data_IF_879848372954
#
_entry.id   IF_879848372954
#
_cell.length_a   1.000
_cell.length_b   1.000
_cell.length_c   1.000
_cell.angle_alpha   90.00
_cell.angle_beta   90.00
_cell.angle_gamma   90.00
#
_symmetry.space_group_name_H-M   'P 1'
#
loop_
_entity.id
_entity.type
_entity.pdbx_description
1 polymer ?
#
# COMPACT_ATOMS: atom_id res chain seq x y z
N UNK A 1 2.63 11.82 -35.78
CA UNK A 1 3.22 10.90 -34.96
C UNK A 1 3.10 11.57 -33.40
N UNK A 2 3.20 10.66 -33.01
CA UNK A 2 3.06 10.75 -31.22
C UNK A 2 4.52 10.55 -31.07
N UNK A 3 5.04 11.37 -30.26
CA UNK A 3 6.63 11.34 -29.94
C UNK A 3 6.66 10.49 -28.54
N UNK A 4 7.48 9.81 -28.51
CA UNK A 4 7.85 8.20 -27.58
C UNK A 4 8.83 8.74 -26.87
N UNK A 5 9.25 10.01 -27.36
CA UNK A 5 10.87 10.36 -26.79
C UNK A 5 10.50 10.55 -25.63
N UNK A 6 11.66 9.82 -24.78
CA UNK A 6 12.19 10.25 -23.10
C UNK A 6 13.55 10.03 -23.46
N UNK A 7 13.96 10.95 -22.31
CA UNK A 7 15.46 10.85 -21.75
C UNK A 7 15.21 10.95 -20.41
N UNK A 8 16.28 9.60 -19.73
CA UNK A 8 16.72 9.69 -18.45
C UNK A 8 17.95 10.51 -17.87
N UNK A 9 17.67 10.74 -16.83
CA UNK A 9 18.73 11.25 -16.44
C UNK A 9 20.10 10.34 -16.00
N UNK A 10 21.54 10.35 -15.60
CA UNK A 10 22.26 9.77 -15.65
C UNK A 10 21.96 8.85 -14.03
N UNK A 11 21.26 9.60 -13.18
CA UNK A 11 21.20 9.17 -11.74
C UNK A 11 19.81 8.40 -12.39
N UNK A 12 18.99 8.70 -12.84
CA UNK A 12 17.83 7.69 -13.31
C UNK A 12 18.27 6.07 -13.84
N UNK A 13 19.39 6.58 -14.79
CA UNK A 13 19.61 5.32 -15.54
C UNK A 13 20.40 4.46 -14.88
N UNK A 14 20.95 4.80 -13.81
CA UNK A 14 22.13 3.99 -12.79
C UNK A 14 20.65 3.35 -11.88
N UNK A 15 19.62 4.14 -11.19
CA UNK A 15 18.66 3.11 -10.50
C UNK A 15 17.66 2.36 -11.25
N UNK A 16 17.83 2.12 -12.56
CA UNK A 16 16.74 1.87 -13.73
C UNK A 16 18.08 0.41 -13.67
N UNK A 17 18.99 0.46 -14.55
CA UNK A 17 19.56 -0.37 -14.61
C UNK A 17 20.16 -1.66 -13.05
N UNK A 18 19.78 -0.70 -11.81
CA UNK A 18 20.22 -1.78 -10.74
C UNK A 18 18.64 -2.46 -11.12
N UNK A 19 17.92 -2.47 -11.14
CA UNK A 19 16.43 -3.04 -11.27
C UNK A 19 16.47 -3.89 -11.89
N UNK A 20 16.71 -3.37 -13.26
CA UNK A 20 17.22 -4.37 -14.20
C UNK A 20 18.11 -5.62 -13.96
N UNK A 21 19.32 -5.35 -13.42
CA UNK A 21 19.95 -6.64 -13.33
C UNK A 21 20.55 -6.90 -11.85
N UNK A 22 19.74 -6.23 -10.50
CA UNK A 22 19.99 -7.02 -9.27
C UNK A 22 18.92 -7.07 -8.08
N UNK A 23 19.16 -7.63 -7.36
CA UNK A 23 18.52 -7.45 -6.67
C UNK A 23 16.87 -8.88 -6.74
N UNK A 24 15.89 -9.14 -5.85
CA UNK A 24 14.77 -9.36 -6.11
C UNK A 24 13.90 -7.99 -6.18
N UNK A 25 13.03 -8.73 -7.73
CA UNK A 25 12.20 -7.08 -7.76
C UNK A 25 10.19 -8.28 -8.55
N UNK A 26 9.49 -7.39 -8.07
CA UNK A 26 8.59 -7.85 -8.95
C UNK A 26 8.44 -7.45 -10.49
N UNK A 27 7.71 -8.52 -11.14
CA UNK A 27 7.84 -8.88 -12.76
C UNK A 27 7.36 -7.36 -12.95
N UNK A 28 6.44 -6.97 -12.89
CA UNK A 28 5.89 -5.55 -13.37
C UNK A 28 6.85 -4.42 -13.38
N UNK A 29 7.41 -4.63 -11.90
CA UNK A 29 8.69 -3.35 -11.71
C UNK A 29 9.95 -3.58 -12.85
N UNK A 30 10.23 -4.45 -13.02
CA UNK A 30 11.35 -4.87 -13.91
C UNK A 30 10.90 -4.92 -15.64
N UNK A 31 9.59 -4.68 -15.91
CA UNK A 31 9.31 -4.66 -16.65
C UNK A 31 8.90 -3.21 -17.17
N UNK A 32 8.66 -2.83 -16.59
CA UNK A 32 8.39 -0.77 -16.40
C UNK A 32 9.83 -0.16 -16.10
N UNK A 33 10.99 -0.68 -15.71
CA UNK A 33 12.16 -0.11 -15.99
C UNK A 33 12.74 -1.13 -17.62
N UNK A 34 12.67 -1.81 -18.07
CA UNK A 34 12.66 -1.96 -19.52
C UNK A 34 11.97 -0.81 -20.44
N UNK A 35 10.76 -0.38 -19.76
CA UNK A 35 10.44 -0.26 -20.97
C UNK A 35 10.96 1.38 -21.01
N UNK A 36 11.78 1.88 -19.91
CA UNK A 36 11.74 3.31 -19.33
C UNK A 36 13.52 3.19 -20.31
N UNK A 37 14.25 2.41 -20.02
CA UNK A 37 15.38 2.15 -20.56
C UNK A 37 15.10 2.16 -22.44
N UNK A 38 14.55 0.83 -22.89
CA UNK A 38 14.09 0.95 -24.14
C UNK A 38 14.01 2.63 -24.25
N UNK A 39 12.99 3.02 -24.06
CA UNK A 39 12.58 4.98 -24.51
C UNK A 39 13.75 5.55 -24.84
N UNK A 40 14.96 5.51 -23.68
CA UNK A 40 16.04 6.64 -23.34
C UNK A 40 16.76 5.81 -24.49
N UNK A 41 16.63 5.06 -24.54
CA UNK A 41 18.07 4.08 -26.29
C UNK A 41 17.21 4.45 -27.33
N UNK A 42 15.91 5.17 -27.67
CA UNK A 42 15.46 5.74 -28.91
C UNK A 42 14.46 4.08 -29.27
N UNK A 43 14.41 3.26 -28.71
CA UNK A 43 13.44 2.03 -29.12
C UNK A 43 12.23 2.26 -29.56
N UNK A 44 11.39 2.03 -30.74
CA UNK A 44 10.34 2.17 -30.89
C UNK A 44 9.32 1.57 -30.16
N UNK A 45 7.79 2.32 -29.80
CA UNK A 45 7.05 1.62 -28.80
C UNK A 45 6.45 -0.30 -29.68
N UNK A 46 6.67 -0.21 -30.88
CA UNK A 46 6.84 -1.30 -31.40
C UNK A 46 7.32 -2.33 -31.46
N UNK A 47 8.52 -2.27 -30.87
CA UNK A 47 9.83 -3.32 -30.96
C UNK A 47 9.66 -3.64 -29.23
N UNK A 48 9.22 -2.67 -27.99
CA UNK A 48 9.36 -2.55 -26.92
C UNK A 48 8.18 -3.77 -26.26
N UNK A 49 6.78 -3.73 -27.45
CA UNK A 49 5.87 -4.29 -27.03
C UNK A 49 6.00 -5.77 -27.66
N UNK A 50 6.73 -5.69 -28.90
CA UNK A 50 7.12 -7.29 -29.49
C UNK A 50 8.27 -7.91 -28.28
N UNK A 51 9.08 -7.00 -28.11
CA UNK A 51 10.49 -7.83 -27.11
C UNK A 51 9.23 -8.33 -25.64
N UNK A 52 8.98 -7.22 -24.84
CA UNK A 52 8.77 -7.55 -23.47
C UNK A 52 6.84 -7.71 -23.66
N UNK A 53 6.56 -8.19 -24.83
CA UNK A 53 5.03 -8.93 -24.83
C UNK A 53 4.08 -7.73 -24.10
N UNK A 54 4.21 -6.65 -23.82
CA UNK A 54 2.99 -5.74 -23.28
C UNK A 54 2.66 -5.13 -24.30
N UNK A 55 1.47 -4.47 -24.21
CA UNK A 55 0.31 -3.67 -24.48
C UNK A 55 1.42 -1.98 -25.21
N UNK A 56 0.48 -1.44 -25.31
CA UNK A 56 0.45 -0.10 -26.09
C UNK A 56 0.78 0.79 -24.43
N UNK A 57 -0.93 0.22 -24.14
CA UNK A 57 -1.16 1.10 -22.50
C UNK A 57 0.04 1.01 -21.56
N UNK A 58 0.53 -0.13 -21.69
CA UNK A 58 1.83 0.11 -20.40
C UNK A 58 3.17 0.76 -20.63
N UNK A 59 3.67 0.61 -22.28
CA UNK A 59 4.80 1.66 -22.11
C UNK A 59 4.03 3.31 -22.12
N UNK A 60 2.60 3.29 -22.51
CA UNK A 60 2.06 5.04 -22.20
C UNK A 60 2.15 5.42 -20.88
N UNK A 61 1.85 4.70 -20.09
CA UNK A 61 1.37 4.49 -19.03
C UNK A 61 3.04 4.72 -17.73
N UNK A 62 3.93 3.73 -18.38
CA UNK A 62 5.57 4.13 -17.94
C UNK A 62 6.30 5.11 -18.03
N UNK A 63 6.12 5.99 -19.23
CA UNK A 63 6.48 7.41 -19.83
C UNK A 63 5.77 8.14 -18.97
N UNK A 64 4.56 8.64 -18.99
CA UNK A 64 3.75 9.20 -18.37
C UNK A 64 3.82 9.70 -17.02
N UNK A 65 4.25 8.48 -16.43
CA UNK A 65 4.28 8.22 -14.85
C UNK A 65 6.05 9.21 -14.57
N UNK A 66 6.60 8.70 -15.57
CA UNK A 66 8.04 9.02 -15.76
C UNK A 66 8.07 10.50 -15.55
N UNK A 67 7.31 11.17 -16.80
CA UNK A 67 7.51 12.71 -16.45
C UNK A 67 6.62 13.38 -15.65
N UNK A 68 5.81 12.76 -15.38
CA UNK A 68 5.15 13.45 -13.68
C UNK A 68 5.78 13.41 -12.66
N UNK A 69 6.62 12.13 -12.15
CA UNK A 69 6.89 11.92 -10.90
C UNK A 69 8.21 10.78 -10.67
N UNK A 70 8.90 10.83 -12.36
CA UNK A 70 10.24 10.11 -11.78
C UNK A 70 10.15 8.85 -11.81
N UNK A 71 11.08 8.01 -11.80
CA UNK A 71 11.67 6.42 -11.47
C UNK A 71 10.50 6.55 -10.46
N UNK A 72 10.55 6.76 -9.49
CA UNK A 72 9.46 6.35 -8.32
C UNK A 72 8.20 6.24 -8.38
N UNK A 73 7.53 7.02 -9.16
CA UNK A 73 6.21 6.96 -9.64
C UNK A 73 6.12 5.97 -10.49
N UNK A 74 7.08 5.44 -12.07
CA UNK A 74 7.16 5.29 -12.91
C UNK A 74 7.58 3.51 -12.68
N UNK A 75 7.98 3.19 -12.14
CA UNK A 75 8.70 1.75 -11.58
C UNK A 75 7.60 1.31 -10.52
N UNK A 76 7.92 1.50 -9.46
CA UNK A 76 6.93 1.18 -8.10
C UNK A 76 5.98 1.68 -8.11
N UNK A 77 4.84 0.57 -7.18
CA UNK A 77 3.81 0.57 -7.36
C UNK A 77 3.16 1.35 -5.97
N UNK A 78 2.33 2.58 -6.86
CA UNK A 78 2.17 3.57 -5.59
C UNK A 78 1.10 2.69 -4.64
N UNK A 79 1.22 2.54 -3.17
CA UNK A 79 0.20 2.35 -2.39
C UNK A 79 -0.77 2.62 -2.27
N UNK A 80 -1.88 2.36 -2.65
CA UNK A 80 -3.85 2.55 -2.24
C UNK A 80 -3.79 2.98 -0.96
N UNK A 81 -4.57 3.75 -0.57
CA UNK A 81 -5.04 4.46 0.28
C UNK A 81 -6.36 3.01 1.26
N UNK A 82 -6.71 1.86 -0.02
CA UNK A 82 -7.55 1.39 0.57
C UNK A 82 -8.80 1.64 0.99
N UNK A 83 -9.44 0.84 1.32
CA UNK A 83 -11.34 1.94 1.98
C UNK A 83 -10.72 2.09 3.07
N UNK A 84 -11.37 3.39 3.98
CA UNK A 84 -11.12 4.23 4.67
C UNK A 84 -11.91 3.59 6.12
N UNK A 85 -10.66 3.76 6.86
CA UNK A 85 -11.35 3.06 8.17
C UNK A 85 -12.57 3.93 8.82
N UNK A 86 -13.32 3.13 9.15
CA UNK A 86 -14.85 3.14 9.50
C UNK A 86 -14.24 3.72 11.26
N UNK A 87 -13.46 3.20 12.12
CA UNK A 87 -13.48 3.59 13.70
C UNK A 87 -11.80 4.61 13.18
N UNK A 88 -11.65 5.63 13.93
CA UNK A 88 -10.17 6.16 13.97
C UNK A 88 -9.39 5.64 15.25
N UNK A 89 -8.28 6.12 14.96
CA UNK A 89 -7.23 5.86 16.64
C UNK A 89 -8.08 6.29 17.88
N UNK A 90 -8.76 7.05 17.82
CA UNK A 90 -9.57 7.82 18.83
C UNK A 90 -10.42 6.34 19.67
N UNK A 91 -11.12 5.94 18.54
CA UNK A 91 -12.35 4.69 18.96
C UNK A 91 -11.23 4.06 19.54
N UNK A 92 -10.01 3.40 18.77
CA UNK A 92 -9.53 2.16 19.06
C UNK A 92 -9.47 2.24 20.46
N UNK A 93 -8.24 3.54 20.68
CA UNK A 93 -7.94 3.90 22.24
C UNK A 93 -9.29 3.75 23.62
N UNK A 94 -10.25 4.61 23.34
CA UNK A 94 -11.42 4.20 23.67
C UNK A 94 -11.75 3.11 24.10
N UNK A 95 -11.54 1.87 23.12
CA UNK A 95 -11.93 0.38 23.12
C UNK A 95 -11.17 -0.50 24.20
N UNK A 96 -9.68 -0.41 23.61
CA UNK A 96 -8.68 -0.45 24.59
C UNK A 96 -8.42 0.16 26.33
N UNK A 97 -9.03 1.28 26.13
CA UNK A 97 -9.00 1.83 27.39
C UNK A 97 -9.68 1.37 28.27
N UNK A 98 -11.36 0.75 27.67
CA UNK A 98 -12.43 0.19 28.19
C UNK A 98 -11.77 -1.29 28.79
N UNK A 99 -11.23 -2.36 27.81
CA UNK A 99 -10.24 -3.61 27.78
C UNK A 99 -9.69 -3.33 29.34
N UNK A 100 -8.45 -2.34 29.61
CA UNK A 100 -7.33 -2.61 30.54
C UNK A 100 -8.55 -2.07 32.15
N UNK A 101 -9.94 -1.52 31.71
CA UNK A 101 -10.82 -1.05 32.98
C UNK A 101 -11.04 -2.78 33.45
N UNK A 102 -11.43 -2.19 34.82
CA UNK A 102 -12.38 -3.44 35.73
C UNK A 102 -13.30 -4.55 35.27
N UNK A 103 -13.27 -5.09 34.90
CA UNK A 103 -14.48 -6.21 34.43
C UNK A 103 -15.84 -5.89 34.90
N UNK A 104 -16.97 -6.15 34.39
CA UNK A 104 -18.39 -5.64 34.86
C UNK A 104 -18.09 -7.01 36.39
N UNK A 105 -19.18 -6.50 36.83
CA UNK A 105 -19.16 -7.03 38.19
C UNK A 105 -20.10 -8.35 37.93
N UNK A 106 -19.37 -9.16 38.86
CA UNK A 106 -19.65 -10.90 38.59
C UNK A 106 -18.47 -11.35 37.54
N UNK A 107 -17.90 -10.79 36.78
CA UNK A 107 -16.64 -11.14 36.26
C UNK A 107 -15.50 -10.96 36.59
N UNK A 108 -14.31 -12.04 36.59
CA UNK A 108 -12.56 -11.78 36.68
C UNK A 108 -11.91 -11.32 35.76
N UNK A 109 -12.54 -11.53 33.87
CA UNK A 109 -11.91 -10.69 32.83
C UNK A 109 -12.79 -10.31 32.53
N UNK A 110 -12.39 -9.73 31.64
CA UNK A 110 -13.70 -9.28 30.29
C UNK A 110 -13.26 -10.19 28.94
N UNK A 111 -14.62 -10.77 28.76
CA UNK A 111 -14.84 -11.66 27.59
C UNK A 111 -14.78 -10.52 26.50
N UNK A 112 -14.82 -10.85 25.20
CA UNK A 112 -14.64 -10.09 23.82
C UNK A 112 -16.32 -9.95 23.63
N UNK A 113 -17.64 -10.61 23.93
CA UNK A 113 -19.04 -10.22 23.92
C UNK A 113 -19.50 -9.01 25.00
N UNK A 114 -18.84 -9.32 26.18
CA UNK A 114 -19.19 -8.63 27.43
C UNK A 114 -18.68 -6.79 27.18
N UNK A 115 -17.52 -6.96 25.93
CA UNK A 115 -16.51 -5.77 26.00
C UNK A 115 -17.41 -5.35 24.87
N UNK A 116 -17.98 -6.08 23.44
CA UNK A 116 -18.65 -5.15 22.56
C UNK A 116 -19.57 -5.28 22.88
N UNK A 117 -20.43 -5.59 24.06
CA UNK A 117 -21.77 -5.36 24.81
C UNK A 117 -21.59 -3.67 25.35
N UNK A 118 -20.52 -3.34 26.00
CA UNK A 118 -20.09 -2.53 27.02
C UNK A 118 -19.94 -1.06 25.83
N UNK A 119 -19.39 -1.55 24.76
CA UNK A 119 -18.51 -0.70 23.96
C UNK A 119 -19.58 -0.19 23.01
N UNK A 120 -20.70 -1.19 23.02
CA UNK A 120 -22.06 -0.17 22.05
C UNK A 120 -22.82 0.65 22.56
N UNK A 121 -22.52 0.66 24.04
CA UNK A 121 -23.50 2.10 25.02
C UNK A 121 -22.50 3.39 25.03
N UNK A 122 -21.55 3.25 24.44
CA UNK A 122 -20.47 4.10 24.26
C UNK A 122 -21.28 5.45 23.09
N UNK A 123 -21.47 6.28 22.93
CA UNK A 123 -21.80 7.34 21.85
C UNK A 123 -21.03 7.28 20.63
N UNK A 124 -21.63 7.01 19.42
CA UNK A 124 -21.16 6.45 18.12
C UNK A 124 -20.57 5.32 18.07
N UNK A 125 -20.81 4.51 18.89
CA UNK A 125 -20.46 2.73 19.06
C UNK A 125 -21.10 1.95 18.61
N UNK A 126 -22.56 2.20 18.24
CA UNK A 126 -23.59 1.20 18.70
C UNK A 126 -23.24 0.60 17.56
N UNK A 127 -22.92 -0.03 16.60
CA UNK A 127 -22.99 -0.10 15.26
C UNK A 127 -21.69 -1.30 15.56
N UNK A 128 -21.21 -1.21 16.25
CA UNK A 128 -19.69 -2.02 16.89
C UNK A 128 -19.47 -3.19 17.03
N UNK A 129 -19.04 -3.94 15.96
CA UNK A 129 -19.15 -5.62 15.99
C UNK A 129 -18.04 -6.20 16.78
N UNK A 130 -18.50 -7.12 17.14
CA UNK A 130 -17.41 -8.31 17.89
C UNK A 130 -16.17 -8.51 17.12
N UNK A 131 -16.20 -8.38 16.23
CA UNK A 131 -15.09 -8.74 14.86
C UNK A 131 -13.91 -7.82 15.11
N UNK A 132 -14.77 -6.46 14.89
CA UNK A 132 -14.16 -5.01 15.06
C UNK A 132 -12.88 -5.13 16.49
N UNK A 133 -14.00 -5.18 17.60
CA UNK A 133 -13.49 -4.91 19.05
C UNK A 133 -12.62 -5.72 19.01
N UNK A 134 -12.20 -7.37 18.01
CA UNK A 134 -11.08 -8.46 18.54
C UNK A 134 -9.72 -7.75 17.58
N UNK A 135 -10.08 -7.33 16.42
CA UNK A 135 -9.06 -6.62 15.82
C UNK A 135 -8.35 -5.41 16.30
N UNK A 136 -9.30 -4.35 17.15
CA UNK A 136 -8.56 -3.68 17.66
C UNK A 136 -7.85 -3.86 18.91
N UNK A 137 -7.87 -4.92 19.33
CA UNK A 137 -7.54 -5.16 20.86
C UNK A 137 -5.92 -6.25 20.44
N UNK A 138 -6.03 -7.06 19.16
CA UNK A 138 -5.04 -7.54 18.30
C UNK A 138 -3.73 -6.58 17.65
N UNK A 139 -4.79 -5.90 17.20
CA UNK A 139 -3.51 -4.62 16.82
C UNK A 139 -2.33 -3.98 17.83
N UNK A 140 -3.42 -3.95 19.03
CA UNK A 140 -2.60 -3.06 20.19
C UNK A 140 -1.60 -4.38 20.96
N UNK A 141 -2.03 -5.52 20.96
CA UNK A 141 -1.19 -5.80 21.63
C UNK A 141 0.03 -6.85 20.56
N UNK A 142 0.11 -6.82 19.33
CA UNK A 142 0.68 -7.33 18.18
C UNK A 142 1.62 -5.98 17.99
N UNK A 143 1.73 -4.49 18.23
CA UNK A 143 2.39 -3.77 18.12
C UNK A 143 3.70 -3.81 18.23
N UNK A 144 4.11 -3.70 17.37
CA UNK A 144 6.32 -3.74 17.79
C UNK A 144 7.12 -2.58 18.70
N UNK A 145 6.29 -1.96 19.00
CA UNK A 145 6.46 -0.55 19.99
C UNK A 145 6.53 -1.15 21.33
N UNK A 146 6.03 -2.43 21.92
CA UNK A 146 6.19 -2.74 23.24
C UNK A 146 6.97 -3.31 23.60
N UNK A 147 8.41 -3.47 23.33
CA UNK A 147 9.26 -3.12 24.34
C UNK A 147 10.20 -2.17 25.08
#
# INVERSE_FOLDING_TARGET
>A
MRQTELRLTEQDRLVIEEIRSKGVHHSREVNRAHVLSCLDRGISEAQIMAVLGIGRTAVWRARSAYLQGGVDLAVFDVARSGRPAQYDTDVEARVTALACSAPPKGLQRWTIVELERVARQEPGLGKLSRETVRRMLKKTTSSPGAN
#
